data_IF_914127837206
#
_entry.id   IF_914127837206
#
_cell.length_a   1.000
_cell.length_b   1.000
_cell.length_c   1.000
_cell.angle_alpha   90.00
_cell.angle_beta   90.00
_cell.angle_gamma   90.00
#
_symmetry.space_group_name_H-M   'P 1'
#
loop_
_entity.id
_entity.type
_entity.pdbx_description
1 polymer ?
#
# COMPACT_ATOMS: atom_id res chain seq x y z
N UNK A 1 -11.21 -31.15 -6.98
CA UNK A 1 -11.58 -30.23 -5.93
C UNK A 1 -11.49 -30.48 -4.63
N UNK A 2 -10.68 -29.86 -3.42
CA UNK A 2 -10.53 -30.69 -2.49
C UNK A 2 -11.88 -30.47 -1.68
N UNK A 3 -11.79 -31.34 -0.96
CA UNK A 3 -13.16 -31.68 -0.55
C UNK A 3 -13.49 -29.94 0.91
N UNK A 4 -12.30 -30.17 1.32
CA UNK A 4 -12.88 -28.92 2.30
C UNK A 4 -11.32 -27.56 2.16
N UNK A 5 -11.84 -26.74 0.99
CA UNK A 5 -10.64 -25.81 0.75
C UNK A 5 -10.34 -24.87 1.70
N UNK A 6 -11.17 -24.38 3.02
CA UNK A 6 -10.62 -23.68 4.43
C UNK A 6 -9.50 -24.55 4.62
N UNK A 7 -9.14 -25.64 4.60
CA UNK A 7 -7.96 -26.50 4.92
C UNK A 7 -6.59 -25.81 4.59
N UNK A 8 -6.85 -25.32 3.30
CA UNK A 8 -5.58 -24.44 2.61
C UNK A 8 -5.23 -23.24 3.42
N UNK A 9 -5.90 -22.93 4.15
CA UNK A 9 -5.81 -21.58 4.79
C UNK A 9 -5.73 -21.88 6.61
N UNK A 10 -4.25 -21.05 6.70
CA UNK A 10 -4.06 -20.78 8.64
C UNK A 10 -4.52 -19.79 9.07
N UNK A 11 -4.99 -19.52 10.25
CA UNK A 11 -5.36 -18.39 10.70
C UNK A 11 -3.94 -17.67 11.18
N UNK A 12 -3.85 -16.01 10.77
CA UNK A 12 -3.08 -15.37 11.37
C UNK A 12 -2.52 -15.55 12.63
N UNK A 13 -1.26 -15.45 13.31
CA UNK A 13 -0.69 -15.70 14.44
C UNK A 13 -1.10 -14.61 15.52
N UNK A 14 -1.43 -14.53 16.78
CA UNK A 14 -1.84 -13.14 17.51
C UNK A 14 -0.11 -12.42 17.75
N UNK A 15 -0.04 -11.67 17.68
CA UNK A 15 0.77 -10.30 17.46
C UNK A 15 0.61 -9.99 19.15
N UNK A 16 1.50 -10.06 20.06
CA UNK A 16 1.98 -9.66 21.14
C UNK A 16 2.58 -8.97 21.63
N UNK A 17 1.48 -7.59 21.50
CA UNK A 17 2.45 -6.29 21.91
C UNK A 17 0.73 -5.83 23.45
N UNK A 18 0.95 -5.99 24.38
CA UNK A 18 0.50 -5.61 25.43
C UNK A 18 0.31 -4.39 25.89
N UNK A 19 1.39 -3.37 25.78
CA UNK A 19 1.23 -1.97 25.90
C UNK A 19 1.24 -1.41 24.82
N UNK A 20 -0.24 -1.92 23.21
CA UNK A 20 -0.13 -1.11 22.47
C UNK A 20 -0.82 0.32 22.74
N UNK A 21 0.11 1.44 22.49
CA UNK A 21 -0.56 2.53 22.57
C UNK A 21 -1.11 3.28 21.19
N UNK A 22 -1.45 2.59 20.06
CA UNK A 22 -2.58 3.06 19.22
C UNK A 22 -3.89 3.19 19.20
N UNK A 23 -3.87 2.36 20.07
CA UNK A 23 -6.03 2.33 20.39
C UNK A 23 -6.38 3.57 20.81
N UNK A 24 -5.34 4.41 21.96
CA UNK A 24 -5.89 5.75 22.75
C UNK A 24 -5.66 7.01 22.15
N UNK A 25 -4.65 6.78 21.05
CA UNK A 25 -4.33 7.90 20.32
C UNK A 25 -4.74 8.38 19.12
N UNK A 26 -4.75 9.45 18.60
CA UNK A 26 -5.45 10.53 17.48
C UNK A 26 -4.14 10.67 16.78
N UNK A 27 -4.61 11.37 15.36
CA UNK A 27 -3.53 11.60 14.15
C UNK A 27 -3.69 12.87 14.67
N UNK A 28 -2.76 13.71 14.59
CA UNK A 28 -3.07 15.08 15.45
C UNK A 28 -2.00 15.47 13.98
N UNK A 29 -1.12 15.00 13.03
CA UNK A 29 -0.04 15.75 11.77
C UNK A 29 -0.26 14.63 10.59
N UNK A 30 0.09 14.89 9.76
CA UNK A 30 0.26 14.46 8.33
C UNK A 30 1.58 13.08 8.26
N UNK A 31 1.44 12.12 8.06
CA UNK A 31 2.72 11.58 7.93
C UNK A 31 3.52 11.74 6.61
N UNK A 32 5.18 11.43 6.53
CA UNK A 32 5.78 11.54 5.36
C UNK A 32 5.21 10.41 4.15
N UNK A 33 4.61 11.06 3.13
CA UNK A 33 4.63 10.26 1.98
C UNK A 33 5.26 9.44 1.00
N UNK A 34 5.09 8.37 0.76
CA UNK A 34 6.14 7.82 -0.52
C UNK A 34 5.01 7.03 -1.48
N UNK A 35 5.03 7.71 -2.58
CA UNK A 35 4.02 7.07 -3.73
C UNK A 35 5.28 5.75 -4.13
N UNK A 36 4.59 4.67 -4.30
CA UNK A 36 4.78 3.55 -5.15
C UNK A 36 4.01 3.44 -6.51
N UNK A 37 3.41 4.33 -6.95
CA UNK A 37 2.43 4.37 -8.07
C UNK A 37 3.50 4.03 -9.52
N UNK A 38 4.32 4.72 -9.95
CA UNK A 38 5.62 4.62 -10.77
C UNK A 38 6.37 3.14 -11.42
N UNK A 39 6.24 2.26 -9.79
CA UNK A 39 6.33 1.01 -10.09
C UNK A 39 6.21 -0.15 -9.36
N UNK A 40 5.12 -0.31 -8.14
CA UNK A 40 3.98 -1.36 -7.75
C UNK A 40 2.85 -1.12 -7.69
N UNK A 41 2.24 0.19 -8.41
CA UNK A 41 1.18 0.37 -9.06
C UNK A 41 1.34 -0.32 -10.48
N UNK A 42 2.20 0.58 -11.42
CA UNK A 42 2.71 0.47 -12.55
C UNK A 42 2.74 -1.14 -12.88
N UNK A 43 3.11 -2.40 -11.98
CA UNK A 43 3.66 -3.47 -12.45
C UNK A 43 2.31 -4.36 -11.72
N UNK A 44 1.04 -3.74 -11.59
CA UNK A 44 -0.31 -4.20 -11.02
C UNK A 44 -1.45 -3.96 -12.42
N UNK A 45 -0.64 -3.11 -13.11
CA UNK A 45 -1.99 -2.62 -14.13
C UNK A 45 -1.50 -3.69 -15.99
N UNK A 46 -2.63 -4.16 -16.41
CA UNK A 46 -2.94 -4.91 -17.43
C UNK A 46 -1.55 -4.15 -18.41
N UNK A 47 -2.01 -2.88 -18.90
CA UNK A 47 -1.12 -1.96 -20.02
C UNK A 47 -0.14 -1.51 -19.29
N UNK A 48 1.09 -1.56 -18.90
CA UNK A 48 2.23 -0.69 -18.20
C UNK A 48 2.29 0.29 -18.88
N UNK A 49 2.44 1.76 -17.90
CA UNK A 49 2.48 2.69 -18.39
C UNK A 49 3.92 3.19 -19.25
N UNK A 50 3.43 3.36 -20.54
CA UNK A 50 4.72 4.14 -21.56
C UNK A 50 5.40 5.12 -20.98
N UNK A 51 6.26 5.91 -21.23
CA UNK A 51 7.17 7.18 -21.09
C UNK A 51 6.29 8.11 -21.09
N UNK A 52 5.65 8.83 -22.08
CA UNK A 52 4.45 9.53 -21.53
C UNK A 52 3.72 9.26 -20.38
N UNK A 53 2.67 8.55 -19.94
CA UNK A 53 2.12 8.51 -19.14
C UNK A 53 2.85 8.36 -17.69
N UNK A 54 4.08 7.60 -17.92
CA UNK A 54 4.69 7.90 -16.49
C UNK A 54 5.45 9.31 -16.16
N UNK A 55 5.72 9.62 -17.29
CA UNK A 55 6.08 11.29 -17.03
C UNK A 55 5.30 12.54 -16.18
N UNK A 56 4.00 12.05 -17.05
CA UNK A 56 2.49 12.77 -16.62
C UNK A 56 2.18 12.63 -14.75
N UNK A 57 2.01 11.27 -14.69
CA UNK A 57 2.00 11.14 -13.36
C UNK A 57 2.85 11.50 -12.31
N UNK A 58 4.53 11.62 -12.73
CA UNK A 58 5.92 11.64 -11.83
C UNK A 58 5.65 13.24 -11.91
N UNK A 59 5.29 14.04 -12.86
CA UNK A 59 4.85 15.56 -12.54
C UNK A 59 3.42 15.80 -11.87
N UNK A 60 2.64 15.22 -11.62
CA UNK A 60 1.54 15.68 -11.15
C UNK A 60 1.44 15.06 -9.75
N UNK A 61 2.36 14.04 -8.56
CA UNK A 61 3.07 13.66 -7.63
C UNK A 61 4.11 14.66 -7.50
N UNK A 62 5.08 15.07 -7.76
CA UNK A 62 5.57 16.39 -7.86
C UNK A 62 5.04 17.74 -7.12
N UNK A 63 3.65 17.80 -8.29
CA UNK A 63 2.86 18.89 -7.97
C UNK A 63 2.00 18.89 -7.27
N UNK A 64 1.42 18.10 -6.29
CA UNK A 64 0.80 17.63 -5.46
C UNK A 64 1.77 17.74 -4.11
N UNK A 65 2.88 17.61 -3.65
CA UNK A 65 3.67 17.80 -3.14
C UNK A 65 4.27 16.52 -2.23
N UNK A 66 4.29 15.34 -3.17
CA UNK A 66 4.58 14.33 -2.48
C UNK A 66 6.37 14.28 -2.26
N UNK A 67 7.05 14.17 -1.15
CA UNK A 67 8.24 14.43 -1.50
C UNK A 67 8.87 13.40 0.08
#
# INVERSE_FOLDING_TARGET
MLKDPSAKYRPFGQVDLPDRQWPSRLIERAPRWLSTDLRDGNQSIIDPMDAVKKRRFFDLLVEIGAK
#
